data_IF_433420513749
#
_entry.id   IF_433420513749
#
_cell.length_a   1.000
_cell.length_b   1.000
_cell.length_c   1.000
_cell.angle_alpha   90.00
_cell.angle_beta   90.00
_cell.angle_gamma   90.00
#
_symmetry.space_group_name_H-M   'P 1'
#
loop_
_entity.id
_entity.type
_entity.pdbx_description
1 polymer ?
#
# COMPACT_ATOMS: atom_id res chain seq x y z
N UNK A 1 22.85 10.60 45.51
CA UNK A 1 24.16 10.47 44.10
C UNK A 1 23.31 10.35 42.53
N UNK A 2 23.03 9.02 42.50
CA UNK A 2 22.68 8.44 41.25
C UNK A 2 21.62 9.31 40.67
N UNK A 3 20.43 10.12 40.73
CA UNK A 3 19.19 10.99 40.21
C UNK A 3 20.12 12.14 39.47
N UNK A 4 21.50 12.76 40.31
CA UNK A 4 21.86 14.22 39.72
C UNK A 4 22.67 13.63 38.60
N UNK A 5 23.36 12.32 38.41
CA UNK A 5 24.54 12.01 37.42
C UNK A 5 23.42 11.42 36.21
N UNK A 6 22.17 10.90 36.01
CA UNK A 6 21.03 10.29 34.93
C UNK A 6 20.60 11.71 34.80
N UNK A 7 20.40 12.78 35.48
CA UNK A 7 19.85 14.12 34.81
C UNK A 7 20.84 14.87 34.17
N UNK A 8 22.05 14.84 34.33
CA UNK A 8 22.87 15.17 33.84
C UNK A 8 23.35 15.06 32.53
N UNK A 9 23.18 13.65 32.45
CA UNK A 9 23.18 12.28 31.50
C UNK A 9 22.07 12.91 29.89
N UNK A 10 20.92 12.89 31.11
CA UNK A 10 19.81 12.83 29.87
C UNK A 10 19.85 14.50 29.56
N UNK A 11 20.30 15.69 30.29
CA UNK A 11 20.03 16.84 29.52
C UNK A 11 21.45 17.40 28.32
N UNK A 12 21.91 16.11 28.75
CA UNK A 12 23.42 16.49 27.48
C UNK A 12 23.06 15.42 26.42
N UNK A 13 22.00 14.64 26.44
CA UNK A 13 21.49 13.61 25.37
C UNK A 13 20.58 14.29 24.59
N UNK A 14 19.58 15.21 24.82
CA UNK A 14 18.84 16.30 24.65
C UNK A 14 19.54 17.46 24.09
N UNK A 15 20.46 17.60 24.59
CA UNK A 15 21.14 19.09 24.19
C UNK A 15 21.92 18.64 22.40
N UNK A 16 22.10 17.34 22.54
CA UNK A 16 22.83 17.02 21.22
C UNK A 16 22.23 16.42 20.45
N UNK A 17 20.06 16.32 20.59
CA UNK A 17 19.54 15.40 19.62
C UNK A 17 18.78 16.81 19.40
N UNK A 18 18.67 17.89 20.04
CA UNK A 18 17.90 19.33 19.86
C UNK A 18 17.88 19.72 18.24
N UNK A 19 18.89 19.63 17.20
CA UNK A 19 19.53 20.31 16.63
C UNK A 19 18.37 19.37 15.56
N UNK A 20 18.95 18.00 15.81
CA UNK A 20 17.92 16.68 14.40
C UNK A 20 16.17 16.97 14.84
N UNK A 21 16.21 17.06 16.14
CA UNK A 21 14.75 17.34 16.39
C UNK A 21 13.61 18.76 15.68
N UNK A 22 14.75 19.90 15.91
CA UNK A 22 14.08 20.95 15.47
C UNK A 22 14.10 21.09 13.94
N UNK A 23 15.09 20.17 13.08
CA UNK A 23 15.41 20.06 11.73
C UNK A 23 14.45 19.00 10.98
N UNK A 24 13.51 17.85 11.98
CA UNK A 24 12.75 16.94 11.39
C UNK A 24 11.07 17.95 11.54
N UNK A 25 11.30 18.36 13.24
CA UNK A 25 9.99 19.12 13.16
C UNK A 25 10.10 20.69 11.54
N UNK A 26 10.98 21.06 11.76
CA UNK A 26 10.42 22.15 10.39
C UNK A 26 10.50 21.64 9.57
N UNK A 27 11.08 20.39 8.72
CA UNK A 27 10.49 19.86 7.51
C UNK A 27 9.32 18.96 7.32
N UNK A 28 8.68 18.89 8.74
CA UNK A 28 7.00 18.14 8.83
C UNK A 28 6.58 19.37 8.80
N UNK A 29 6.82 20.71 9.28
CA UNK A 29 5.84 21.77 9.90
C UNK A 29 6.11 22.49 8.13
N UNK A 30 7.30 22.74 7.25
CA UNK A 30 7.25 22.89 6.15
C UNK A 30 6.21 22.08 4.67
N UNK A 31 5.67 20.95 5.23
CA UNK A 31 5.24 20.64 4.55
C UNK A 31 3.51 20.75 4.43
N UNK A 32 2.87 21.13 5.62
CA UNK A 32 1.71 21.86 5.87
C UNK A 32 1.23 23.06 4.97
N UNK A 33 0.72 23.26 5.15
CA UNK A 33 0.16 24.38 4.44
C UNK A 33 -0.28 25.76 5.71
N UNK A 34 -0.09 26.92 4.97
CA UNK A 34 0.55 27.93 5.66
C UNK A 34 -1.12 28.37 6.57
N UNK A 35 -1.97 28.17 6.08
CA UNK A 35 -3.56 28.63 6.79
C UNK A 35 -3.78 27.52 7.54
N UNK A 36 -3.33 26.03 7.82
CA UNK A 36 -3.29 25.56 8.54
C UNK A 36 -2.20 25.70 10.00
N UNK A 37 -1.20 25.78 9.62
CA UNK A 37 -0.35 26.47 10.44
C UNK A 37 -0.81 27.31 11.33
N UNK A 38 -1.51 28.32 10.90
CA UNK A 38 -1.89 29.77 11.49
C UNK A 38 -3.16 29.28 12.66
N UNK A 39 -4.17 28.21 11.92
CA UNK A 39 -5.21 27.73 13.02
C UNK A 39 -4.86 26.87 14.11
N UNK A 40 -3.95 25.98 14.01
CA UNK A 40 -3.61 25.19 15.06
C UNK A 40 -2.51 25.97 15.69
N UNK A 41 -1.83 27.05 15.47
CA UNK A 41 -1.52 27.98 16.48
C UNK A 41 -2.33 28.91 16.99
N UNK A 42 -3.20 29.22 16.90
CA UNK A 42 -4.65 29.61 17.35
C UNK A 42 -5.14 28.90 18.44
N UNK A 43 -5.48 27.34 17.69
CA UNK A 43 -6.09 26.58 18.43
C UNK A 43 -5.10 26.07 19.71
N UNK A 44 -4.07 25.95 19.42
CA UNK A 44 -2.96 25.81 20.51
C UNK A 44 -3.08 26.73 21.66
N UNK A 45 -2.93 28.18 21.34
CA UNK A 45 -2.12 29.02 22.10
C UNK A 45 -3.86 29.62 23.28
N UNK A 46 -5.39 29.32 22.37
CA UNK A 46 -6.29 29.04 23.43
C UNK A 46 -6.72 27.97 24.33
N UNK A 47 -6.39 26.49 23.73
CA UNK A 47 -6.31 25.73 24.64
C UNK A 47 -5.22 25.92 25.53
N UNK A 48 -4.27 25.99 25.72
CA UNK A 48 -3.39 26.63 26.52
C UNK A 48 -3.78 27.76 27.73
N UNK A 49 -4.47 28.50 27.41
CA UNK A 49 -4.86 30.04 27.99
C UNK A 49 -5.83 29.40 28.85
N UNK A 50 -6.49 28.45 28.32
CA UNK A 50 -8.19 27.96 29.05
C UNK A 50 -7.90 26.61 29.78
N UNK A 51 -6.61 25.95 30.04
CA UNK A 51 -6.37 24.83 30.61
C UNK A 51 -7.13 24.56 31.74
N UNK A 52 -6.44 25.94 32.93
CA UNK A 52 -6.92 26.00 34.10
C UNK A 52 -8.36 26.11 34.46
N UNK A 53 -9.23 26.90 33.00
CA UNK A 53 -10.22 26.88 33.50
C UNK A 53 -11.61 25.89 32.78
N UNK A 54 -10.74 25.54 31.82
CA UNK A 54 -11.73 24.56 30.99
C UNK A 54 -10.61 23.08 30.92
N UNK A 55 -10.83 21.77 31.65
CA UNK A 55 -9.92 20.83 31.39
C UNK A 55 -10.48 20.25 30.12
N UNK A 56 -11.51 20.77 29.43
CA UNK A 56 -11.69 20.30 27.95
C UNK A 56 -10.98 20.63 27.21
N UNK A 57 -10.17 21.97 27.40
CA UNK A 57 -9.58 22.99 26.54
C UNK A 57 -8.07 22.43 25.66
N UNK A 58 -7.73 21.23 26.38
CA UNK A 58 -6.40 20.31 26.24
C UNK A 58 -6.97 19.35 24.50
N UNK A 59 -8.49 18.80 24.56
CA UNK A 59 -8.99 17.99 23.67
C UNK A 59 -8.45 18.62 22.06
N UNK A 60 -8.35 19.44 21.73
CA UNK A 60 -7.19 19.89 20.77
C UNK A 60 -6.14 19.28 20.82
N UNK A 61 -5.42 18.04 21.76
CA UNK A 61 -4.15 17.72 21.08
C UNK A 61 -5.23 16.00 20.77
N UNK A 62 -6.32 15.86 20.72
CA UNK A 62 -6.88 14.23 20.87
C UNK A 62 -7.11 14.01 19.30
N UNK A 63 -6.86 13.43 18.77
CA UNK A 63 -6.58 13.26 17.22
C UNK A 63 -8.43 12.93 16.74
N UNK A 64 -8.78 13.65 16.74
CA UNK A 64 -10.74 13.63 16.21
C UNK A 64 -10.83 12.76 14.75
N UNK A 65 -10.27 11.58 14.31
CA UNK A 65 -10.50 10.56 13.07
C UNK A 65 -12.17 10.43 13.06
N UNK A 66 -12.89 10.91 12.31
CA UNK A 66 -14.05 9.97 11.63
C UNK A 66 -14.08 8.75 11.73
N UNK A 67 -14.99 7.80 12.66
CA UNK A 67 -14.60 6.12 12.57
C UNK A 67 -14.64 6.14 11.18
N UNK A 68 -13.72 5.15 10.26
CA UNK A 68 -14.05 4.21 9.16
C UNK A 68 -15.10 3.76 9.20
N UNK A 69 -15.98 3.57 8.19
CA UNK A 69 -17.00 2.87 7.93
C UNK A 69 -16.90 1.28 8.28
N UNK A 70 -17.48 0.86 9.10
CA UNK A 70 -17.71 -0.85 8.93
C UNK A 70 -17.94 -1.46 7.75
N UNK A 71 -16.64 -2.37 7.51
CA UNK A 71 -17.67 -3.57 6.45
C UNK A 71 -18.69 -3.85 6.61
N UNK A 72 -19.48 -3.78 7.40
CA UNK A 72 -21.13 -4.43 7.08
C UNK A 72 -21.75 -3.03 6.74
N UNK A 73 -21.51 -1.71 6.97
CA UNK A 73 -22.37 -0.29 6.43
C UNK A 73 -21.52 0.04 5.03
N UNK A 74 -20.21 -0.30 4.48
CA UNK A 74 -20.12 -0.31 3.36
C UNK A 74 -20.30 -1.69 2.05
N UNK A 75 -20.90 -2.87 2.59
CA UNK A 75 -21.76 -4.24 1.62
C UNK A 75 -23.07 -3.28 1.85
N UNK A 76 -23.83 -2.81 3.16
CA UNK A 76 -24.92 -2.40 3.33
C UNK A 76 -24.87 -1.27 1.84
N UNK A 77 -24.08 -0.10 2.04
CA UNK A 77 -24.12 0.75 1.01
C UNK A 77 -24.11 0.29 -0.47
N UNK A 78 -23.09 -0.61 -0.99
CA UNK A 78 -22.95 -1.29 -2.18
C UNK A 78 -23.85 -2.10 -2.54
N UNK A 79 -24.74 -2.41 -1.91
CA UNK A 79 -25.96 -3.41 -2.13
C UNK A 79 -27.37 -2.19 -2.38
N UNK A 80 -27.63 -1.30 -1.73
CA UNK A 80 -28.51 -0.20 -1.81
C UNK A 80 -28.40 0.59 -2.70
N UNK A 81 -26.90 0.75 -3.09
CA UNK A 81 -26.62 1.87 -4.36
C UNK A 81 -27.53 1.26 -5.76
N UNK A 82 -27.87 1.98 -6.19
CA UNK A 82 -29.17 1.78 -7.71
C UNK A 82 -27.96 1.28 -8.41
N UNK A 83 -28.01 0.38 -8.86
CA UNK A 83 -27.05 0.06 -10.11
C UNK A 83 -27.83 -0.71 -11.27
N UNK A 84 -27.30 0.70 -12.19
CA UNK A 84 -28.57 0.52 -13.38
C UNK A 84 -27.81 -0.38 -14.42
N UNK A 85 -26.09 -0.51 -14.22
CA UNK A 85 -25.93 -1.35 -15.48
C UNK A 85 -24.75 -2.98 -14.77
N UNK A 86 -24.13 -2.88 -14.17
CA UNK A 86 -23.69 -4.13 -13.62
C UNK A 86 -23.91 -4.76 -12.27
N UNK A 87 -24.90 -5.58 -12.14
CA UNK A 87 -25.17 -6.47 -11.23
C UNK A 87 -23.95 -7.60 -10.86
N UNK A 88 -23.68 -7.80 -9.70
CA UNK A 88 -22.56 -8.88 -9.55
C UNK A 88 -20.72 -8.23 -9.39
N UNK A 89 -20.90 -7.01 -10.23
CA UNK A 89 -19.23 -6.08 -10.41
C UNK A 89 -18.91 -6.13 -8.59
N UNK A 90 -19.53 -5.90 -7.88
CA UNK A 90 -18.88 -6.01 -6.18
C UNK A 90 -18.87 -7.20 -5.51
N UNK A 91 -19.29 -7.78 -6.34
CA UNK A 91 -18.42 -9.48 -5.94
C UNK A 91 -17.46 -9.90 -7.03
N UNK A 92 -17.84 -8.95 -8.21
CA UNK A 92 -16.26 -9.65 -9.03
C UNK A 92 -14.75 -8.82 -8.47
N UNK A 93 -15.11 -7.68 -8.31
CA UNK A 93 -14.21 -7.01 -7.59
C UNK A 93 -13.79 -7.48 -6.07
N UNK A 94 -14.62 -8.13 -5.12
CA UNK A 94 -14.37 -8.90 -3.87
C UNK A 94 -13.79 -9.70 -4.51
N UNK A 95 -13.68 -10.83 -5.44
CA UNK A 95 -13.26 -11.87 -6.30
C UNK A 95 -11.51 -11.54 -6.01
N UNK A 96 -11.33 -10.18 -6.89
CA UNK A 96 -10.17 -9.62 -7.78
C UNK A 96 -9.40 -9.13 -6.46
N UNK A 97 -10.17 -8.60 -5.71
CA UNK A 97 -9.12 -8.17 -4.26
C UNK A 97 -8.59 -9.42 -3.55
N UNK A 98 -9.37 -10.34 -3.73
CA UNK A 98 -9.23 -11.67 -2.72
C UNK A 98 -7.64 -12.38 -3.38
N UNK A 99 -7.84 -12.23 -5.00
CA UNK A 99 -6.72 -13.02 -5.68
C UNK A 99 -5.35 -12.11 -5.33
N UNK A 100 -5.51 -10.98 -5.65
CA UNK A 100 -4.43 -9.67 -5.07
C UNK A 100 -4.27 -10.19 -3.19
N UNK A 101 -4.76 -10.27 -2.61
CA UNK A 101 -4.27 -10.89 -1.50
C UNK A 101 -3.45 -12.17 -1.51
N UNK A 102 -3.74 -13.32 -2.07
CA UNK A 102 -3.62 -14.09 -2.13
C UNK A 102 -2.01 -14.04 -3.08
N UNK A 103 -1.83 -13.19 -3.80
CA UNK A 103 -0.63 -13.45 -4.19
C UNK A 103 0.48 -12.44 -3.76
N UNK A 104 -0.28 -11.25 -3.09
CA UNK A 104 0.64 -10.87 -1.50
C UNK A 104 1.13 -11.96 -0.65
N UNK A 105 0.27 -13.01 -0.37
CA UNK A 105 0.72 -13.76 0.71
C UNK A 105 1.75 -15.02 -0.02
N UNK A 106 1.36 -15.19 -1.54
CA UNK A 106 2.41 -16.15 -1.97
C UNK A 106 3.67 -15.61 -2.23
N UNK A 107 3.73 -14.18 -2.72
CA UNK A 107 5.13 -13.46 -2.59
C UNK A 107 6.13 -13.48 -1.36
N UNK A 108 5.40 -13.45 -0.18
CA UNK A 108 6.05 -13.55 0.97
C UNK A 108 6.27 -14.69 1.19
N UNK A 109 5.17 -15.66 1.45
CA UNK A 109 6.16 -17.29 1.36
C UNK A 109 7.34 -17.89 0.52
N UNK A 110 7.26 -16.75 -0.81
CA UNK A 110 8.39 -17.73 -1.65
C UNK A 110 9.61 -16.68 -0.92
N UNK A 111 9.22 -15.84 -0.40
CA UNK A 111 10.54 -15.01 0.04
C UNK A 111 10.93 -15.35 1.23
N UNK A 112 10.69 -16.05 1.81
CA UNK A 112 10.65 -16.96 3.53
C UNK A 112 11.31 -18.36 2.69
N UNK A 113 10.63 -18.87 1.63
CA UNK A 113 11.46 -20.61 0.96
C UNK A 113 12.87 -20.22 0.84
N UNK A 114 13.16 -19.38 0.36
CA UNK A 114 14.33 -19.19 -0.50
C UNK A 114 15.89 -19.48 0.56
N UNK A 115 16.04 -19.84 1.61
CA UNK A 115 16.96 -20.11 2.74
C UNK A 115 17.26 -21.30 2.56
N UNK A 116 16.55 -22.12 2.85
CA UNK A 116 16.96 -23.48 2.64
C UNK A 116 15.50 -24.70 2.79
N UNK A 117 14.54 -24.67 1.14
CA UNK A 117 13.47 -25.64 0.90
C UNK A 117 13.63 -26.74 0.68
N UNK A 118 12.57 -27.17 1.73
CA UNK A 118 12.24 -29.13 1.09
C UNK A 118 11.28 -28.99 -0.03
N UNK A 119 11.81 -30.02 -1.39
CA UNK A 119 10.85 -30.20 -2.06
C UNK A 119 9.34 -30.25 -2.10
N UNK A 120 9.08 -30.90 -0.98
CA UNK A 120 7.61 -30.33 -0.32
C UNK A 120 7.29 -29.00 -0.34
N UNK A 121 7.63 -27.97 0.10
CA UNK A 121 7.70 -27.07 0.30
C UNK A 121 7.30 -25.89 -1.15
N UNK A 122 8.86 -26.39 -2.39
CA UNK A 122 8.61 -25.36 -3.62
C UNK A 122 7.74 -26.62 -4.72
N UNK A 123 7.52 -27.59 -4.29
CA UNK A 123 5.78 -28.28 -4.37
C UNK A 123 4.61 -27.83 -4.57
N UNK A 124 4.56 -26.93 -2.75
CA UNK A 124 3.37 -26.61 -2.72
C UNK A 124 3.09 -25.14 -2.77
N UNK A 125 4.66 -24.35 -3.23
CA UNK A 125 4.08 -22.76 -3.93
C UNK A 125 4.06 -23.10 -4.86
N UNK A 126 4.53 -24.50 -5.85
CA UNK A 126 4.02 -23.71 -7.74
C UNK A 126 2.48 -24.53 -7.54
N UNK A 127 2.13 -25.24 -6.82
CA UNK A 127 0.45 -25.60 -6.84
C UNK A 127 -0.14 -24.44 -6.42
N UNK A 128 -0.05 -23.43 -5.41
CA UNK A 128 -0.40 -22.16 -5.14
C UNK A 128 -0.14 -21.27 -6.05
N UNK A 129 0.90 -20.94 -7.04
CA UNK A 129 0.85 -20.54 -8.17
C UNK A 129 -0.17 -20.90 -9.38
N UNK A 130 -0.46 -22.07 -9.50
CA UNK A 130 -1.07 -22.82 -10.97
C UNK A 130 -2.64 -22.79 -10.49
N UNK A 131 -3.26 -22.60 -9.21
CA UNK A 131 -4.83 -22.13 -8.40
C UNK A 131 -4.48 -20.86 -8.58
N UNK A 132 -3.77 -19.69 -8.03
CA UNK A 132 -3.70 -18.32 -8.55
C UNK A 132 -4.05 -17.94 -9.65
N UNK A 133 -2.81 -18.85 -10.92
CA UNK A 133 -3.24 -18.40 -12.52
C UNK A 133 -4.73 -18.44 -13.00
N UNK A 134 -5.58 -19.66 -12.25
CA UNK A 134 -6.30 -20.39 -12.88
C UNK A 134 -7.63 -19.55 -12.27
N UNK A 135 -7.69 -18.91 -10.85
CA UNK A 135 -8.48 -17.72 -10.59
C UNK A 135 -8.33 -16.09 -11.11
N UNK A 136 -6.98 -15.74 -11.96
CA UNK A 136 -6.78 -14.77 -12.33
C UNK A 136 -7.28 -14.59 -14.36
N UNK A 137 -7.24 -16.24 -14.93
CA UNK A 137 -7.82 -16.27 -15.97
C UNK A 137 -9.37 -16.19 -15.95
N UNK A 138 -10.19 -16.71 -14.94
CA UNK A 138 -11.56 -16.33 -14.54
C UNK A 138 -11.85 -14.84 -14.40
N UNK A 139 -11.02 -14.12 -13.48
CA UNK A 139 -11.16 -13.07 -14.06
C UNK A 139 -11.25 -12.36 -15.14
N UNK A 140 -9.84 -12.52 -15.65
CA UNK A 140 -9.76 -11.54 -17.06
C UNK A 140 -10.82 -12.32 -17.81
N UNK A 141 -11.38 -13.29 -17.77
CA UNK A 141 -12.62 -13.81 -18.96
C UNK A 141 -14.30 -13.05 -18.60
N UNK A 142 -13.85 -13.16 -16.91
CA UNK A 142 -14.90 -11.84 -16.13
C UNK A 142 -15.13 -10.46 -16.46
N UNK A 143 -13.86 -10.04 -16.89
CA UNK A 143 -13.35 -8.58 -16.92
C UNK A 143 -14.40 -7.68 -17.85
N UNK A 144 -14.52 -8.14 -19.39
CA UNK A 144 -15.70 -7.47 -20.52
C UNK A 144 -16.33 -7.48 -20.07
N UNK A 145 -17.02 -8.07 -19.04
CA UNK A 145 -18.80 -7.87 -18.87
C UNK A 145 -18.49 -6.88 -17.76
N UNK A 146 -18.04 -5.92 -17.11
CA UNK A 146 -17.65 -5.68 -15.50
C UNK A 146 -16.62 -4.02 -15.88
N UNK A 147 -16.02 -4.22 -16.98
CA UNK A 147 -14.81 -2.93 -17.73
C UNK A 147 -15.27 -2.19 -18.98
N UNK A 148 -16.06 -3.40 -19.89
CA UNK A 148 -16.48 -3.23 -21.04
C UNK A 148 -15.79 -3.62 -22.14
N UNK A 149 -16.04 -3.62 -23.28
CA UNK A 149 -15.16 -4.30 -24.10
C UNK A 149 -13.88 -4.01 -25.00
N UNK A 150 -13.74 -2.54 -24.57
CA UNK A 150 -12.32 -1.96 -24.68
C UNK A 150 -10.51 -1.87 -23.81
N UNK A 151 -11.52 -2.89 -22.53
CA UNK A 151 -10.45 -3.36 -21.75
C UNK A 151 -9.09 -3.55 -21.64
N UNK A 152 -8.56 -4.39 -22.55
CA UNK A 152 -7.82 -5.00 -23.11
C UNK A 152 -6.78 -3.92 -24.04
N UNK A 153 -7.65 -2.79 -25.08
CA UNK A 153 -6.88 -1.87 -25.46
C UNK A 153 -6.65 -0.47 -24.79
N UNK A 154 -7.63 -0.18 -23.85
CA UNK A 154 -7.12 0.85 -23.06
C UNK A 154 -5.93 0.45 -22.16
N UNK A 155 -6.01 -0.62 -21.43
CA UNK A 155 -4.58 -1.12 -20.84
C UNK A 155 -3.52 -1.03 -21.64
N UNK A 156 -3.48 -1.22 -23.15
CA UNK A 156 -2.20 -1.46 -24.03
C UNK A 156 -2.07 -0.18 -24.46
N UNK A 157 -2.63 1.01 -24.16
CA UNK A 157 -2.46 2.20 -24.58
C UNK A 157 -1.82 3.73 -23.77
N UNK A 158 -2.04 2.89 -22.59
CA UNK A 158 -1.24 3.65 -21.15
C UNK A 158 0.01 3.31 -20.71
N UNK A 159 0.41 1.83 -21.63
CA UNK A 159 1.85 1.75 -21.12
C UNK A 159 2.58 1.82 -22.27
N UNK A 160 2.28 2.91 -23.38
CA UNK A 160 3.01 3.50 -24.30
C UNK A 160 3.40 4.88 -24.86
N UNK A 161 2.76 5.86 -24.16
CA UNK A 161 2.44 6.77 -24.44
C UNK A 161 2.25 7.78 -23.18
N UNK A 162 3.31 8.56 -22.68
CA UNK A 162 3.52 9.73 -21.47
C UNK A 162 3.63 9.47 -19.90
N UNK A 163 4.83 8.42 -19.96
CA UNK A 163 5.42 8.77 -18.82
C UNK A 163 6.51 9.75 -19.09
N UNK A 164 6.66 11.23 -18.48
CA UNK A 164 7.65 11.84 -18.09
C UNK A 164 8.77 11.45 -17.48
N UNK A 165 9.94 11.37 -18.84
CA UNK A 165 11.10 10.61 -17.28
C UNK A 165 11.66 11.39 -16.70
N UNK A 166 11.12 12.12 -15.25
CA UNK A 166 11.42 12.93 -14.32
C UNK A 166 10.71 12.80 -13.46
N UNK A 167 9.85 11.64 -12.95
CA UNK A 167 9.35 11.55 -11.64
C UNK A 167 9.45 10.25 -10.88
N UNK A 168 10.73 10.33 -10.64
CA UNK A 168 11.17 9.50 -9.39
C UNK A 168 10.49 9.29 -8.58
N UNK A 169 8.75 8.52 -8.48
CA UNK A 169 8.18 7.80 -7.92
C UNK A 169 9.33 6.35 -7.25
N UNK A 170 9.32 6.60 -5.98
CA UNK A 170 10.73 5.13 -5.70
C UNK A 170 9.17 3.98 -5.17
N UNK A 171 9.40 3.34 -6.59
CA UNK A 171 8.73 2.54 -6.89
C UNK A 171 8.99 1.48 -5.57
N UNK A 172 8.57 1.11 -3.94
CA UNK A 172 8.84 0.38 -3.18
C UNK A 172 9.18 -0.92 -3.26
N UNK A 173 8.78 -1.71 -4.67
CA UNK A 173 8.41 -2.76 -5.46
C UNK A 173 9.03 -2.77 -6.32
N UNK A 174 10.06 -2.17 -6.97
CA UNK A 174 11.27 -2.33 -7.65
C UNK A 174 12.99 -2.44 -7.33
N UNK A 175 12.85 -3.68 -6.96
CA UNK A 175 14.56 -4.00 -5.89
C UNK A 175 15.02 -3.60 -7.28
N UNK A 176 16.49 -2.76 -7.08
CA UNK A 176 17.75 -2.47 -8.01
C UNK A 176 18.10 -3.85 -7.90
N UNK A 177 17.76 -4.41 -9.75
CA UNK A 177 18.55 -6.00 -9.74
C UNK A 177 19.15 -4.78 -10.58
N UNK A 178 21.19 -4.34 -9.74
CA UNK A 178 22.56 -4.05 -10.37
C UNK A 178 23.27 -4.97 -9.46
N UNK A 179 24.06 -5.95 -10.77
CA UNK A 179 25.35 -6.75 -10.82
C UNK A 179 25.01 -8.25 -10.53
N UNK A 180 24.75 -8.79 -11.86
CA UNK A 180 26.07 -9.40 -12.48
C UNK A 180 25.13 -11.27 -13.19
N UNK A 181 25.75 -10.72 -14.54
CA UNK A 181 24.72 -11.42 -15.46
C UNK A 181 24.57 -12.71 -15.15
N UNK A 182 23.45 -13.01 -15.50
CA UNK A 182 22.86 -14.08 -16.80
C UNK A 182 21.74 -14.15 -17.38
N UNK A 183 21.36 -13.66 -18.65
CA UNK A 183 20.01 -13.60 -18.93
C UNK A 183 19.28 -15.39 -19.16
N UNK A 184 18.48 -15.71 -18.15
CA UNK A 184 17.87 -16.95 -18.03
C UNK A 184 16.60 -16.38 -18.72
N UNK A 185 16.57 -16.15 -20.23
CA UNK A 185 15.16 -16.27 -20.82
C UNK A 185 14.25 -17.68 -20.70
N UNK A 186 13.48 -17.85 -20.10
CA UNK A 186 12.66 -18.91 -20.09
C UNK A 186 12.43 -19.25 -21.41
N UNK A 187 12.27 -20.26 -22.00
CA UNK A 187 11.85 -21.04 -23.01
C UNK A 187 10.40 -20.34 -23.28
N UNK A 188 10.19 -19.52 -24.36
CA UNK A 188 8.41 -19.47 -24.62
C UNK A 188 7.99 -21.09 -25.21
N UNK A 189 6.81 -21.17 -25.16
CA UNK A 189 6.64 -22.40 -25.53
C UNK A 189 6.56 -22.37 -27.31
N UNK A 190 7.44 -23.03 -27.67
CA UNK A 190 7.22 -23.72 -28.99
C UNK A 190 6.16 -24.46 -29.69
N UNK A 191 5.47 -23.61 -30.64
CA UNK A 191 4.56 -24.51 -31.90
C UNK A 191 5.04 -26.02 -31.51
N UNK A 192 4.43 -27.11 -31.75
CA UNK A 192 4.33 -28.02 -32.14
C UNK A 192 3.33 -28.49 -32.53
N UNK A 193 2.62 -28.11 -33.77
CA UNK A 193 1.73 -28.93 -34.55
C UNK A 193 2.19 -30.46 -35.12
N UNK A 194 0.93 -31.62 -34.74
CA UNK A 194 0.70 -32.36 -35.62
C UNK A 194 2.00 -33.54 -36.21
N UNK A 195 2.23 -34.46 -35.17
CA UNK A 195 2.62 -35.71 -36.00
C UNK A 195 1.54 -36.31 -37.09
N UNK A 196 1.89 -36.81 -38.64
CA UNK A 196 0.99 -37.70 -39.35
C UNK A 196 2.03 -38.64 -39.46
N UNK A 197 1.11 -39.38 -39.11
CA UNK A 197 1.57 -41.24 -40.19
C UNK A 197 -0.13 -41.65 -40.02
#
# INVERSE_FOLDING_TARGET
MCEALVLSRKLKSARRSLGEVTEAFDKLNNQVPESLRMLWSEQQTKGLNDQLMDPYAMDIYDVQLEKAPTMKSLEMNLINRPQDQLRGSATWLAKALKVEEAQIMLAIDAHQANTSETENQQLSIARQRDRLQSQLDGLVVSAARFLGEDWEDEMLMETASDIPLDYEIENPFVLLTQGNAELILPPLPSYIGVERL
#
